data_IF_292810129454
#
_entry.id   IF_292810129454
#
_cell.length_a   1.000
_cell.length_b   1.000
_cell.length_c   1.000
_cell.angle_alpha   90.00
_cell.angle_beta   90.00
_cell.angle_gamma   90.00
#
_symmetry.space_group_name_H-M   'P 1'
#
loop_
_entity.id
_entity.type
_entity.pdbx_description
1 polymer ?
#
# COMPACT_ATOMS: atom_id res chain seq x y z
N UNK A 1 19.80 -40.33 -8.03
CA UNK A 1 18.80 -39.09 -7.56
C UNK A 1 18.79 -37.86 -7.69
N UNK A 2 18.58 -37.11 -8.28
CA UNK A 2 18.43 -35.38 -7.63
C UNK A 2 17.34 -35.19 -7.87
N UNK A 3 15.94 -35.00 -6.93
CA UNK A 3 15.28 -34.69 -6.94
C UNK A 3 15.07 -32.96 -7.48
N UNK A 4 14.58 -32.74 -7.93
CA UNK A 4 14.97 -31.22 -8.89
C UNK A 4 13.34 -30.73 -8.53
N UNK A 5 13.21 -29.89 -7.39
CA UNK A 5 12.11 -29.20 -6.47
C UNK A 5 11.91 -28.13 -7.53
N UNK A 6 10.96 -27.99 -8.44
CA UNK A 6 9.94 -27.28 -8.92
C UNK A 6 9.68 -26.17 -8.01
N UNK A 7 10.94 -24.81 -7.22
CA UNK A 7 10.20 -23.98 -6.80
C UNK A 7 8.74 -23.38 -8.18
N UNK A 8 8.02 -23.62 -7.74
CA UNK A 8 6.91 -23.05 -9.07
C UNK A 8 6.93 -21.16 -8.84
N UNK A 9 7.47 -20.59 -9.57
CA UNK A 9 7.69 -19.76 -9.66
C UNK A 9 5.83 -19.05 -9.93
N UNK A 10 5.45 -19.11 -8.91
CA UNK A 10 4.04 -17.99 -9.22
C UNK A 10 4.01 -17.02 -9.51
N UNK A 11 3.70 -16.81 -11.03
CA UNK A 11 3.40 -15.25 -11.44
C UNK A 11 2.09 -14.44 -10.94
N UNK A 12 2.66 -13.94 -9.32
CA UNK A 12 1.82 -12.65 -8.85
C UNK A 12 1.76 -11.36 -9.44
N UNK A 13 0.26 -11.33 -10.01
CA UNK A 13 0.45 -9.66 -10.27
C UNK A 13 -0.48 -9.07 -9.39
N UNK A 14 0.66 -8.18 -8.53
CA UNK A 14 0.22 -7.47 -7.67
C UNK A 14 -0.51 -6.04 -8.12
N UNK A 15 -1.96 -6.27 -8.83
CA UNK A 15 -2.53 -5.20 -8.95
C UNK A 15 -2.25 -4.14 -7.79
N UNK A 16 -1.52 -3.04 -7.18
CA UNK A 16 -1.17 -1.64 -6.66
C UNK A 16 -2.18 -0.79 -7.38
N UNK A 17 -3.15 -0.97 -7.03
CA UNK A 17 -4.29 0.26 -7.74
C UNK A 17 -3.86 1.38 -6.51
N UNK A 18 -2.97 2.41 -6.82
CA UNK A 18 -3.15 3.67 -6.14
C UNK A 18 -3.64 4.70 -6.63
N UNK A 19 -5.02 4.41 -6.54
CA UNK A 19 -6.50 5.35 -6.67
C UNK A 19 -5.92 7.18 -7.03
N UNK A 20 -5.39 7.36 -7.80
CA UNK A 20 -5.57 9.25 -8.12
C UNK A 20 -6.83 9.82 -8.25
N UNK A 21 -7.56 10.78 -7.80
CA UNK A 21 -8.16 11.85 -7.79
C UNK A 21 -7.53 13.14 -8.25
N UNK A 22 -7.45 13.28 -9.67
CA UNK A 22 -7.27 14.54 -10.27
C UNK A 22 -7.94 15.09 -10.69
N UNK A 23 -8.48 16.49 -9.44
CA UNK A 23 -8.86 17.76 -10.24
C UNK A 23 -8.03 18.28 -10.89
N UNK A 24 -8.69 18.73 -11.59
CA UNK A 24 -7.37 19.86 -12.14
C UNK A 24 -8.45 21.15 -12.08
N UNK A 25 -8.13 22.01 -11.17
CA UNK A 25 -8.36 23.34 -11.54
C UNK A 25 -7.72 24.36 -11.74
N UNK A 26 -7.60 25.47 -12.50
CA UNK A 26 -6.96 26.25 -13.19
C UNK A 26 -7.10 27.80 -12.37
N UNK A 27 -5.98 28.66 -12.20
CA UNK A 27 -6.04 29.85 -11.42
C UNK A 27 -6.75 30.62 -12.42
N UNK A 28 -7.46 32.13 -11.87
CA UNK A 28 -8.68 32.74 -12.50
C UNK A 28 -7.70 34.31 -12.33
N UNK A 29 -7.95 34.85 -13.68
CA UNK A 29 -7.67 35.84 -14.20
C UNK A 29 -8.50 37.12 -13.55
N UNK A 30 -8.68 38.11 -12.55
CA UNK A 30 -9.12 39.11 -12.41
C UNK A 30 -9.40 40.03 -13.54
N UNK A 31 -11.20 40.29 -13.15
CA UNK A 31 -11.51 41.51 -13.52
C UNK A 31 -12.95 41.29 -12.42
N UNK A 32 -13.05 42.81 -11.65
CA UNK A 32 -14.21 43.49 -11.11
C UNK A 32 -15.79 43.14 -11.69
N UNK A 33 -16.70 43.73 -10.83
CA UNK A 33 -18.00 43.56 -11.33
C UNK A 33 -19.16 42.82 -10.32
N UNK A 34 -19.66 43.13 -9.18
CA UNK A 34 -21.36 43.74 -8.20
C UNK A 34 -22.31 43.00 -8.15
N UNK A 35 -22.54 42.92 -7.09
CA UNK A 35 -23.67 42.30 -6.61
C UNK A 35 -24.07 40.75 -6.06
N UNK A 36 -24.61 41.18 -4.55
CA UNK A 36 -25.63 39.80 -4.42
C UNK A 36 -25.17 38.73 -3.55
N UNK A 37 -25.09 38.90 -2.00
CA UNK A 37 -25.91 37.19 -1.53
C UNK A 37 -24.15 36.72 -1.60
N UNK A 38 -23.61 36.84 -0.15
CA UNK A 38 -22.53 35.95 0.41
C UNK A 38 -23.54 34.50 0.61
N UNK A 39 -23.21 33.77 -0.18
CA UNK A 39 -23.18 31.90 0.75
C UNK A 39 -21.51 32.11 0.47
N UNK A 40 -20.96 31.95 1.37
CA UNK A 40 -20.02 31.34 1.92
C UNK A 40 -20.52 30.40 2.51
N UNK A 41 -20.75 29.29 1.60
CA UNK A 41 -20.48 27.77 2.16
C UNK A 41 -19.07 27.55 2.07
N UNK A 42 -18.32 27.76 3.27
CA UNK A 42 -17.38 27.24 4.01
C UNK A 42 -17.97 25.55 4.18
N UNK A 43 -17.45 24.67 2.79
CA UNK A 43 -16.89 23.80 3.36
C UNK A 43 -16.13 23.14 3.79
N UNK A 44 -15.39 23.03 4.84
CA UNK A 44 -14.29 22.85 5.66
C UNK A 44 -13.52 21.83 4.87
N UNK A 45 -12.26 22.11 4.36
CA UNK A 45 -11.54 20.47 3.78
C UNK A 45 -10.93 20.19 5.47
N UNK A 46 -12.30 18.94 5.59
CA UNK A 46 -11.65 18.27 6.21
C UNK A 46 -10.30 17.59 5.87
N UNK A 47 -9.09 17.74 6.51
CA UNK A 47 -8.11 16.78 6.58
C UNK A 47 -7.82 16.07 6.44
N UNK A 48 -7.97 15.41 4.84
CA UNK A 48 -7.76 14.07 4.25
C UNK A 48 -6.97 13.42 4.61
N UNK A 49 -6.83 12.65 5.75
CA UNK A 49 -5.49 12.08 6.41
C UNK A 49 -5.13 11.28 5.01
N UNK A 50 -3.75 11.42 5.28
CA UNK A 50 -2.78 10.93 4.07
C UNK A 50 -2.23 9.92 4.29
N UNK A 51 -2.65 9.00 3.13
CA UNK A 51 -2.40 7.45 3.76
C UNK A 51 -2.29 6.69 2.18
N UNK A 52 -1.25 6.23 2.79
CA UNK A 52 -0.53 4.59 1.33
C UNK A 52 -1.30 3.19 1.92
N UNK A 53 -1.95 2.93 0.54
CA UNK A 53 -2.67 1.70 0.59
C UNK A 53 -2.19 0.71 -0.34
N UNK A 54 -1.78 -0.45 0.78
CA UNK A 54 -1.30 -1.70 0.39
C UNK A 54 -2.15 -2.52 -0.15
N UNK A 55 -2.35 -3.17 -1.23
CA UNK A 55 -3.70 -4.39 -1.45
C UNK A 55 -3.15 -5.14 -2.13
N UNK A 56 -2.91 -6.61 -1.82
CA UNK A 56 -2.76 -7.43 -2.52
C UNK A 56 -3.24 -8.66 -2.41
N UNK A 57 -2.94 -10.09 -3.28
CA UNK A 57 -3.92 -11.35 -3.39
C UNK A 57 -2.66 -12.47 -3.67
N UNK A 58 -3.53 -13.29 -2.70
CA UNK A 58 -2.48 -14.75 -2.98
C UNK A 58 -3.60 -15.57 -3.51
N UNK A 59 -3.14 -16.69 -4.48
CA UNK A 59 -3.49 -17.43 -5.09
C UNK A 59 -3.98 -18.67 -4.25
N UNK A 60 -3.40 -19.00 -3.38
CA UNK A 60 -3.10 -19.75 -2.82
C UNK A 60 -1.89 -19.74 -1.27
N UNK A 61 -2.31 -20.32 -0.40
CA UNK A 61 -1.04 -20.15 0.76
C UNK A 61 -1.16 -21.41 1.60
N UNK A 62 0.47 -21.63 2.12
CA UNK A 62 0.74 -23.03 2.55
C UNK A 62 1.13 -22.45 3.85
N UNK A 63 0.79 -23.04 5.12
CA UNK A 63 1.07 -22.89 6.37
C UNK A 63 1.48 -21.58 6.69
N UNK A 64 0.45 -20.58 5.88
CA UNK A 64 0.89 -19.16 5.95
C UNK A 64 0.33 -18.81 7.34
N UNK A 65 1.53 -17.75 8.05
CA UNK A 65 0.81 -17.14 9.48
C UNK A 65 0.57 -15.79 9.30
N UNK A 66 1.33 -15.08 8.38
CA UNK A 66 0.75 -14.09 8.30
C UNK A 66 1.35 -13.38 7.24
N UNK A 67 1.43 -11.63 7.78
CA UNK A 67 2.46 -10.95 6.67
C UNK A 67 3.05 -9.74 7.80
N UNK A 68 3.86 -9.17 7.25
CA UNK A 68 4.88 -7.96 8.02
C UNK A 68 4.80 -7.05 6.69
N UNK A 69 5.06 -5.84 6.95
CA UNK A 69 4.66 -4.68 5.96
C UNK A 69 6.40 -3.86 6.52
N UNK A 70 6.77 -3.66 5.73
CA UNK A 70 8.62 -2.62 5.84
C UNK A 70 8.26 -1.89 5.08
N UNK A 71 8.90 -0.84 5.17
CA UNK A 71 8.59 0.74 4.98
C UNK A 71 10.10 1.70 4.60
N UNK A 72 10.23 2.11 3.73
CA UNK A 72 11.68 2.72 4.16
C UNK A 72 11.65 4.23 3.02
N UNK A 73 11.97 5.24 3.04
CA UNK A 73 12.13 6.82 2.50
C UNK A 73 12.83 6.49 1.14
N UNK A 74 14.21 5.45 1.07
CA UNK A 74 14.84 5.12 0.35
C UNK A 74 14.55 4.00 -0.23
N UNK A 75 14.47 3.71 -1.61
CA UNK A 75 14.25 2.16 -2.67
C UNK A 75 15.59 1.26 -2.26
N UNK A 76 16.85 1.82 -1.43
CA UNK A 76 17.73 0.53 -0.96
C UNK A 76 17.84 0.72 0.60
N UNK A 77 17.12 1.17 1.02
CA UNK A 77 16.39 0.84 2.48
C UNK A 77 17.75 2.34 3.41
N UNK A 78 17.45 1.88 4.54
CA UNK A 78 17.07 0.80 5.41
C UNK A 78 15.53 0.94 5.67
N UNK A 79 14.98 -0.85 5.53
CA UNK A 79 13.64 -0.83 6.01
C UNK A 79 13.31 -1.02 7.17
N UNK A 80 12.08 -0.46 7.92
CA UNK A 80 11.19 -0.50 9.39
C UNK A 80 10.67 -0.94 8.88
N UNK A 81 10.35 -2.06 10.15
CA UNK A 81 8.51 -2.70 10.00
C UNK A 81 7.37 -1.51 10.57
N UNK A 82 6.54 -1.90 9.66
CA UNK A 82 5.64 -1.40 10.20
C UNK A 82 4.11 -1.59 11.11
N UNK A 83 4.19 -3.14 10.92
CA UNK A 83 3.18 -3.50 11.26
C UNK A 83 4.04 -3.69 13.12
N UNK A 84 3.05 -3.47 13.73
CA UNK A 84 3.39 -4.07 15.38
C UNK A 84 2.67 -5.41 15.27
N UNK A 85 1.40 -6.08 15.29
CA UNK A 85 1.27 -7.65 15.05
C UNK A 85 1.50 -8.30 13.55
N UNK A 86 1.95 -9.19 13.14
CA UNK A 86 1.92 -9.47 11.87
C UNK A 86 0.31 -9.48 11.37
N UNK A 87 0.00 -9.41 9.76
CA UNK A 87 -0.96 -9.04 9.17
C UNK A 87 -1.74 -10.89 9.13
N UNK A 88 -2.72 -11.30 9.97
CA UNK A 88 -2.79 -12.57 9.94
C UNK A 88 -3.30 -13.48 8.32
N UNK A 89 -2.46 -14.46 8.10
CA UNK A 89 -2.43 -15.24 6.87
C UNK A 89 -3.89 -16.45 7.28
N UNK A 90 -4.30 -16.82 5.67
CA UNK A 90 -5.24 -17.94 6.06
C UNK A 90 -5.00 -19.24 6.31
N UNK A 91 -3.27 -19.53 6.63
CA UNK A 91 -2.83 -20.86 6.82
C UNK A 91 -2.91 -21.58 5.53
N UNK A 92 -3.41 -22.46 5.41
CA UNK A 92 -3.26 -23.47 4.51
C UNK A 92 -4.85 -23.62 3.56
N UNK A 93 -4.51 -23.03 2.49
CA UNK A 93 -5.88 -22.73 1.56
C UNK A 93 -5.54 -22.62 0.08
N UNK A 94 -6.19 -23.52 -0.68
CA UNK A 94 -5.88 -23.23 -2.25
C UNK A 94 -6.95 -21.98 -2.78
N UNK A 95 -7.98 -21.34 -1.96
CA UNK A 95 -8.67 -19.99 -2.04
C UNK A 95 -7.79 -19.48 -2.21
N UNK A 96 -7.89 -18.27 -3.23
CA UNK A 96 -7.34 -16.97 -3.29
C UNK A 96 -7.96 -16.10 -2.26
N UNK A 97 -6.94 -15.10 -1.54
CA UNK A 97 -7.28 -14.45 -0.08
C UNK A 97 -6.76 -13.26 -0.47
N UNK A 98 -7.28 -11.84 -0.34
CA UNK A 98 -7.37 -10.48 -0.53
C UNK A 98 -6.59 -9.95 0.94
N UNK A 99 -5.66 -8.85 0.93
CA UNK A 99 -5.21 -8.64 1.87
C UNK A 99 -5.25 -6.66 1.70
N UNK A 100 -5.53 -5.99 2.80
CA UNK A 100 -5.37 -4.41 2.62
C UNK A 100 -4.78 -3.79 3.51
N UNK A 101 -2.95 -3.41 3.73
CA UNK A 101 -2.69 -2.59 4.73
C UNK A 101 -2.51 -1.21 4.51
N UNK A 102 -3.31 0.20 5.64
CA UNK A 102 -2.61 1.55 5.79
C UNK A 102 -1.58 1.93 6.11
N UNK A 103 -0.73 3.12 5.77
CA UNK A 103 -0.09 3.91 6.46
C UNK A 103 -0.54 4.54 6.64
N UNK A 104 -0.74 5.24 7.63
CA UNK A 104 -1.35 7.12 8.25
C UNK A 104 0.02 7.75 8.67
N UNK A 105 0.66 7.16 8.92
CA UNK A 105 1.91 7.72 9.31
C UNK A 105 2.92 7.94 7.99
N UNK A 106 2.31 9.34 7.47
CA UNK A 106 2.94 9.48 6.04
C UNK A 106 3.12 11.37 5.97
N UNK A 107 4.16 11.61 5.04
CA UNK A 107 4.05 13.30 4.91
C UNK A 107 3.92 13.03 3.23
N UNK A 108 3.59 15.07 3.22
CA UNK A 108 3.27 15.51 1.65
C UNK A 108 4.60 15.76 0.95
N UNK A 109 4.82 15.41 -0.25
CA UNK A 109 5.61 15.58 -0.83
C UNK A 109 6.73 14.33 -1.23
N UNK A 110 6.53 13.54 0.16
CA UNK A 110 7.48 11.95 0.14
C UNK A 110 7.12 10.93 -0.75
N UNK A 111 8.40 10.24 -1.21
CA UNK A 111 7.95 9.11 -1.54
C UNK A 111 8.80 8.27 -0.87
N UNK A 112 7.56 6.81 -0.40
CA UNK A 112 8.30 6.08 0.38
C UNK A 112 8.20 4.53 -0.47
N UNK A 113 8.50 3.61 -0.31
CA UNK A 113 9.09 2.46 -0.43
C UNK A 113 9.06 1.14 0.41
N UNK A 114 7.75 0.10 0.10
CA UNK A 114 7.61 -0.53 0.75
C UNK A 114 7.99 -2.12 0.41
N UNK A 115 7.83 -3.21 1.25
CA UNK A 115 7.80 -4.64 0.49
C UNK A 115 6.83 -5.11 1.67
N UNK A 116 6.30 -6.57 0.96
CA UNK A 116 5.48 -7.17 2.34
C UNK A 116 6.44 -8.59 2.40
N UNK A 117 6.77 -8.85 4.05
CA UNK A 117 7.35 -10.41 4.31
C UNK A 117 6.04 -11.12 4.67
N UNK A 118 6.62 -12.31 4.12
CA UNK A 118 5.34 -13.49 4.09
C UNK A 118 6.12 -14.55 6.03
N UNK A 119 4.95 -14.96 6.64
CA UNK A 119 5.64 -15.67 7.56
C UNK A 119 4.78 -17.35 7.51
N UNK A 120 5.78 -18.14 7.81
CA UNK A 120 5.25 -19.58 8.09
C UNK A 120 4.65 -20.16 9.66
N UNK A 121 4.10 -20.65 9.70
CA UNK A 121 3.23 -21.58 11.14
C UNK A 121 4.61 -21.72 11.70
N UNK A 122 6.11 -22.23 10.69
CA UNK A 122 7.16 -22.84 11.45
C UNK A 122 8.14 -21.46 12.10
N UNK A 123 7.28 -20.31 11.61
CA UNK A 123 8.09 -18.58 11.75
C UNK A 123 9.37 -18.16 10.28
N UNK A 124 9.68 -19.12 9.89
CA UNK A 124 10.51 -18.60 8.58
C UNK A 124 9.60 -17.63 8.13
N UNK A 125 10.95 -16.60 7.93
CA UNK A 125 10.43 -15.68 7.24
C UNK A 125 10.85 -14.75 5.62
N UNK A 126 9.98 -15.10 4.68
CA UNK A 126 10.99 -14.52 3.18
C UNK A 126 10.38 -12.88 2.86
N UNK A 127 11.14 -12.64 2.14
CA UNK A 127 10.44 -11.65 1.44
C UNK A 127 9.43 -11.56 0.26
N UNK A 128 7.80 -11.09 0.36
CA UNK A 128 6.83 -12.07 -0.68
C UNK A 128 6.65 -10.84 -1.73
N UNK A 129 7.06 -9.81 -1.76
CA UNK A 129 6.97 -8.73 -2.99
C UNK A 129 7.99 -7.98 -3.23
N UNK A 130 8.77 -7.62 -4.36
CA UNK A 130 9.21 -6.71 -4.59
C UNK A 130 8.92 -5.38 -4.28
N UNK A 131 10.06 -4.93 -4.11
CA UNK A 131 9.91 -3.11 -3.60
C UNK A 131 8.38 -2.27 -4.23
N UNK A 132 7.98 -1.86 -3.64
CA UNK A 132 6.73 -0.85 -4.36
C UNK A 132 7.25 0.41 -3.95
N UNK A 133 7.12 0.92 -5.26
CA UNK A 133 7.29 2.23 -4.45
C UNK A 133 5.69 3.36 -4.75
N UNK A 134 5.38 4.04 -3.47
CA UNK A 134 4.42 4.93 -3.17
C UNK A 134 5.07 6.47 -3.35
N UNK A 135 4.56 7.06 -4.71
CA UNK A 135 4.97 7.97 -5.20
C UNK A 135 4.41 9.48 -3.99
N UNK A 136 5.00 10.59 -3.57
CA UNK A 136 4.72 11.74 -2.27
C UNK A 136 3.50 11.90 -3.27
N UNK A 137 2.63 12.07 -2.39
CA UNK A 137 0.65 12.82 -2.21
C UNK A 137 1.24 14.36 -2.62
#
# INVERSE_FOLDING_TARGET
>A
MRRTTYGSVILMMVIVTLAWSCTSVAPPGSNSGADGTADTSKVEAKDEALKNSLKWTTASEVENFGFDIFRSESEEGPFEKRTNDPLPGAGTTDEPQSYLWEDFDIKRGKDYYYYIESISMAGVREQFSPIIKAPAK
#
